data_IF_357037700084
#
_entry.id   IF_357037700084
#
_cell.length_a   1.000
_cell.length_b   1.000
_cell.length_c   1.000
_cell.angle_alpha   90.00
_cell.angle_beta   90.00
_cell.angle_gamma   90.00
#
_symmetry.space_group_name_H-M   'P 1'
#
loop_
_entity.id
_entity.type
_entity.pdbx_description
1 polymer ?
#
# COMPACT_ATOMS: atom_id res chain seq x y z
N UNK A 1 -22.18 4.59 -4.56
CA UNK A 1 -22.82 3.62 -4.22
C UNK A 1 -22.88 2.34 -4.99
N UNK A 2 -23.29 2.22 -6.77
CA UNK A 2 -22.81 1.42 -7.38
C UNK A 2 -21.38 1.05 -7.26
N UNK A 3 -20.45 1.66 -7.32
CA UNK A 3 -19.28 0.81 -7.34
C UNK A 3 -18.40 0.02 -6.01
N UNK A 4 -19.03 0.23 -5.01
CA UNK A 4 -18.68 -0.07 -3.78
C UNK A 4 -19.30 -1.88 -4.01
N UNK A 5 -20.37 -2.17 -4.56
CA UNK A 5 -21.51 -2.97 -5.20
C UNK A 5 -20.18 -4.00 -6.01
N UNK A 6 -19.67 -2.92 -6.85
CA UNK A 6 -18.85 -3.67 -7.93
C UNK A 6 -17.95 -4.48 -7.31
N UNK A 7 -17.42 -3.28 -6.64
CA UNK A 7 -16.16 -3.94 -5.25
C UNK A 7 -15.93 -5.32 -5.13
N UNK A 8 -17.44 -5.62 -4.13
CA UNK A 8 -17.64 -6.90 -3.59
C UNK A 8 -17.97 -8.14 -4.44
N UNK A 9 -18.44 -7.58 -5.82
CA UNK A 9 -18.46 -8.82 -7.25
C UNK A 9 -16.95 -8.64 -7.65
N UNK A 10 -16.32 -8.12 -7.37
CA UNK A 10 -15.03 -8.33 -7.98
C UNK A 10 -14.02 -9.57 -7.61
N UNK A 11 -12.78 -10.01 -8.41
CA UNK A 11 -12.20 -11.07 -7.13
C UNK A 11 -11.72 -10.62 -5.76
N UNK A 12 -10.82 -9.18 -5.68
CA UNK A 12 -10.50 -8.93 -4.63
C UNK A 12 -11.69 -8.56 -3.64
N UNK A 13 -12.80 -8.45 -4.30
CA UNK A 13 -14.08 -8.68 -3.37
C UNK A 13 -14.96 -9.88 -2.65
N UNK A 14 -14.74 -10.94 -3.27
CA UNK A 14 -14.64 -12.14 -3.05
C UNK A 14 -13.61 -12.70 -1.95
N UNK A 15 -12.29 -12.42 -2.32
CA UNK A 15 -11.07 -12.19 -1.81
C UNK A 15 -11.36 -11.98 0.13
N UNK A 16 -12.36 -11.14 -0.08
CA UNK A 16 -12.54 -10.01 1.33
C UNK A 16 -13.52 -10.65 2.33
N UNK A 17 -14.54 -11.37 1.66
CA UNK A 17 -15.65 -12.07 2.01
C UNK A 17 -15.25 -13.66 2.24
N UNK A 18 -14.09 -13.83 2.07
CA UNK A 18 -14.17 -15.74 2.51
C UNK A 18 -13.85 -15.49 3.55
N UNK A 19 -13.93 -16.13 4.50
CA UNK A 19 -14.19 -16.73 5.34
C UNK A 19 -13.25 -17.28 6.15
N UNK A 20 -12.35 -17.88 5.68
CA UNK A 20 -10.95 -18.21 5.32
C UNK A 20 -9.86 -17.20 6.12
N UNK A 21 -9.99 -15.79 5.03
CA UNK A 21 -9.45 -15.14 5.82
C UNK A 21 -9.88 -13.58 6.81
N UNK A 22 -8.97 -13.65 7.48
CA UNK A 22 -8.34 -12.23 8.61
C UNK A 22 -8.58 -10.98 7.87
N UNK A 23 -9.18 -10.19 7.83
CA UNK A 23 -9.44 -8.98 7.08
C UNK A 23 -9.19 -7.75 8.51
N UNK A 24 -7.95 -6.87 8.29
CA UNK A 24 -7.79 -5.54 9.14
C UNK A 24 -8.66 -4.52 8.31
N UNK A 25 -9.49 -3.55 8.96
CA UNK A 25 -9.45 -2.70 7.89
C UNK A 25 -9.19 -1.37 8.69
N UNK A 26 -8.81 -0.36 7.89
CA UNK A 26 -7.86 0.61 8.70
C UNK A 26 -7.02 0.73 9.56
N UNK A 27 -6.09 -0.13 9.13
CA UNK A 27 -5.26 -0.73 10.06
C UNK A 27 -4.00 0.33 10.27
N UNK A 28 -3.62 0.61 11.10
CA UNK A 28 -3.08 1.66 11.75
C UNK A 28 -1.60 0.75 11.56
N UNK A 29 -0.77 1.62 11.38
CA UNK A 29 1.04 1.20 11.55
C UNK A 29 1.88 2.65 12.30
N UNK A 30 2.80 2.31 12.78
CA UNK A 30 4.00 2.35 12.70
C UNK A 30 5.36 2.01 12.54
N UNK A 31 6.04 2.23 11.32
CA UNK A 31 7.30 1.61 11.21
C UNK A 31 8.71 1.84 10.72
N UNK A 32 9.77 1.96 11.75
CA UNK A 32 11.43 2.14 11.49
C UNK A 32 11.52 1.76 10.64
N UNK A 33 11.97 2.39 9.56
CA UNK A 33 12.69 2.05 8.34
C UNK A 33 14.00 2.92 8.02
N UNK A 34 15.23 1.98 7.94
CA UNK A 34 16.63 2.71 7.91
C UNK A 34 16.71 3.37 6.80
N UNK A 35 17.64 4.50 7.25
CA UNK A 35 17.47 5.98 6.46
C UNK A 35 17.70 5.86 4.86
N UNK A 36 18.88 5.11 4.92
CA UNK A 36 19.17 4.36 3.55
C UNK A 36 18.35 3.89 2.50
N UNK A 37 16.92 2.92 3.02
CA UNK A 37 16.24 2.38 2.29
C UNK A 37 15.46 3.49 1.53
N UNK A 38 15.45 4.52 2.01
CA UNK A 38 14.17 6.02 1.93
C UNK A 38 14.79 7.11 1.06
N UNK A 39 16.81 6.98 1.06
CA UNK A 39 17.68 8.12 0.70
C UNK A 39 17.76 8.08 -1.28
N UNK A 40 17.55 6.61 -1.19
CA UNK A 40 18.13 6.32 -2.52
C UNK A 40 16.51 6.06 -3.87
N UNK A 41 15.43 7.04 -3.06
CA UNK A 41 14.36 7.14 -4.14
C UNK A 41 14.03 8.53 -3.68
N UNK A 42 14.83 8.95 -4.90
CA UNK A 42 14.72 10.50 -5.18
C UNK A 42 13.40 11.72 -5.44
N UNK A 43 11.95 11.39 -4.83
CA UNK A 43 11.43 11.82 -4.42
C UNK A 43 10.95 12.33 -3.12
N UNK A 44 12.15 11.64 -2.25
CA UNK A 44 12.94 12.85 -0.91
C UNK A 44 13.81 13.27 -1.05
N UNK A 45 14.08 14.18 -2.27
CA UNK A 45 14.85 15.31 -2.38
C UNK A 45 15.07 16.67 -1.91
N UNK A 46 15.32 16.89 -0.52
CA UNK A 46 15.82 18.04 -0.37
C UNK A 46 15.91 18.47 1.32
N UNK A 47 15.62 17.36 2.05
CA UNK A 47 16.01 17.85 3.45
C UNK A 47 16.73 16.88 3.95
N UNK A 48 16.96 15.48 3.83
CA UNK A 48 17.94 14.58 4.29
C UNK A 48 19.42 15.33 3.95
N UNK A 49 19.56 15.45 3.01
CA UNK A 49 20.37 15.88 2.41
C UNK A 49 21.41 17.30 2.65
N UNK A 50 20.68 18.10 3.27
CA UNK A 50 21.02 19.34 3.42
C UNK A 50 22.17 19.88 4.76
N UNK A 51 22.34 18.55 5.41
CA UNK A 51 23.88 18.35 5.93
C UNK A 51 24.40 17.33 5.99
N UNK A 52 25.81 17.73 5.05
CA UNK A 52 26.89 17.20 4.82
C UNK A 52 27.51 16.35 5.82
N UNK A 53 26.40 15.32 6.40
CA UNK A 53 26.92 14.02 7.47
C UNK A 53 26.24 12.66 6.38
N UNK A 54 27.71 11.73 5.96
CA UNK A 54 26.70 10.18 5.75
C UNK A 54 25.90 9.96 6.33
N UNK A 55 24.49 9.50 5.66
CA UNK A 55 23.73 8.75 6.34
C UNK A 55 24.42 7.65 7.25
N UNK A 56 24.33 7.60 8.15
CA UNK A 56 24.41 6.31 9.00
C UNK A 56 23.53 5.05 9.61
N UNK A 57 24.10 3.93 9.22
CA UNK A 57 23.13 2.82 9.50
C UNK A 57 22.41 2.47 10.64
N UNK A 58 22.64 3.58 11.33
CA UNK A 58 21.60 3.79 12.57
C UNK A 58 20.76 4.44 12.63
N UNK A 59 20.71 5.53 11.50
CA UNK A 59 19.57 6.28 11.28
C UNK A 59 18.33 5.92 10.56
N UNK A 60 17.23 5.99 11.66
CA UNK A 60 16.01 5.49 10.72
C UNK A 60 14.68 6.54 10.65
N UNK A 61 13.86 6.35 9.34
CA UNK A 61 12.97 6.77 9.45
C UNK A 61 11.59 6.38 9.90
N UNK A 62 11.09 6.79 10.43
CA UNK A 62 9.62 6.47 11.23
C UNK A 62 8.67 6.96 10.26
N UNK A 63 7.98 5.91 9.80
CA UNK A 63 6.47 6.24 8.61
C UNK A 63 5.49 5.34 9.32
N UNK A 64 4.67 6.43 9.45
CA UNK A 64 3.11 6.32 10.06
C UNK A 64 2.17 6.36 8.77
N UNK A 65 1.48 5.74 9.04
CA UNK A 65 -0.01 5.50 8.08
C UNK A 65 -1.80 4.76 8.52
N UNK A 66 -2.02 4.29 7.81
CA UNK A 66 -3.22 3.31 7.75
C UNK A 66 -3.45 2.79 5.99
N UNK A 67 -3.43 1.73 6.61
CA UNK A 67 -3.76 0.88 5.47
C UNK A 67 -5.42 0.24 5.78
N UNK A 68 -6.52 0.83 4.18
CA UNK A 68 -7.39 1.03 3.99
C UNK A 68 -8.06 -0.98 4.35
N UNK A 69 -7.45 -2.00 3.93
CA UNK A 69 -7.81 -2.70 4.07
C UNK A 69 -6.63 -4.20 4.32
N UNK A 70 -6.29 -5.01 4.59
CA UNK A 70 -5.61 -5.61 4.93
C UNK A 70 -5.72 -6.76 5.24
N UNK A 71 -5.46 -7.63 4.12
CA UNK A 71 -6.37 -9.53 4.16
C UNK A 71 -4.76 -10.29 4.41
N UNK A 72 -5.28 -10.65 5.61
CA UNK A 72 -4.23 -12.09 5.80
C UNK A 72 -4.74 -13.68 5.50
N UNK A 73 -4.70 -14.13 4.43
CA UNK A 73 -4.83 -15.12 3.97
C UNK A 73 -4.14 -16.34 4.52
N UNK A 74 -4.63 -17.76 3.92
CA UNK A 74 -3.51 -19.13 5.17
C UNK A 74 -2.32 -18.78 4.22
N UNK A 75 -2.39 -18.05 2.96
CA UNK A 75 -0.88 -17.89 2.12
C UNK A 75 -0.20 -16.60 2.52
N UNK A 76 -0.37 -15.80 2.93
CA UNK A 76 0.10 -14.73 3.14
C UNK A 76 -0.82 -13.73 3.34
N UNK A 77 -0.05 -12.35 2.62
CA UNK A 77 -0.91 -10.94 3.40
C UNK A 77 -0.93 -10.50 1.46
N UNK A 78 -2.02 -9.72 1.76
CA UNK A 78 -2.76 -8.68 0.59
C UNK A 78 -2.78 -7.17 1.07
N UNK A 79 -2.66 -6.23 0.25
CA UNK A 79 -2.58 -4.98 0.81
C UNK A 79 -3.28 -4.33 -0.65
N UNK A 80 -4.75 -3.50 0.33
CA UNK A 80 -5.71 -3.05 -0.93
C UNK A 80 -5.93 -1.42 -0.28
N UNK A 81 -5.90 -0.69 -1.40
CA UNK A 81 -6.18 0.47 -1.31
C UNK A 81 -7.51 1.20 -1.60
N UNK A 82 -8.26 1.79 -0.92
CA UNK A 82 -9.45 2.53 -2.14
C UNK A 82 -9.16 3.90 -2.71
N UNK A 83 -9.04 4.63 -3.77
CA UNK A 83 -8.86 5.64 -5.36
C UNK A 83 -10.51 6.46 -5.35
N UNK A 84 -10.20 7.58 -4.83
CA UNK A 84 -11.85 8.23 -4.89
C UNK A 84 -11.94 9.20 -6.29
N UNK A 85 -10.34 9.17 -7.08
CA UNK A 85 -10.08 10.23 -8.32
C UNK A 85 -11.02 9.92 -9.30
N UNK A 86 -10.80 11.04 -9.93
CA UNK A 86 -12.10 11.03 -11.09
C UNK A 86 -11.08 10.66 -12.46
N UNK A 87 -11.17 9.41 -12.99
CA UNK A 87 -9.99 9.04 -14.26
C UNK A 87 -10.68 8.25 -14.91
N UNK A 88 -10.39 7.80 -16.00
CA UNK A 88 -11.20 6.98 -17.19
C UNK A 88 -10.17 5.69 -16.94
N UNK A 89 -10.64 4.73 -17.50
CA UNK A 89 -10.45 3.32 -17.52
C UNK A 89 -8.75 3.25 -18.44
N UNK A 90 -8.18 4.07 -19.32
CA UNK A 90 -7.24 4.49 -20.08
C UNK A 90 -6.42 4.99 -18.96
N UNK A 91 -6.76 5.70 -18.27
CA UNK A 91 -5.76 6.58 -16.88
C UNK A 91 -5.60 5.96 -15.60
N UNK A 92 -6.39 4.58 -15.78
CA UNK A 92 -5.61 3.80 -14.45
C UNK A 92 -4.05 3.47 -14.53
N UNK A 93 -3.84 3.14 -15.33
CA UNK A 93 -2.15 2.36 -14.96
C UNK A 93 -1.32 3.48 -14.81
N UNK A 94 -1.55 4.54 -15.57
CA UNK A 94 -0.51 6.25 -14.95
C UNK A 94 -0.56 6.98 -13.82
N UNK A 95 -2.00 6.77 -13.16
CA UNK A 95 -2.83 7.20 -11.97
C UNK A 95 -2.09 6.43 -10.82
N UNK A 96 -2.07 5.20 -10.90
CA UNK A 96 -1.34 3.60 -10.10
C UNK A 96 -0.01 4.23 -10.19
N UNK A 97 0.73 4.80 -10.65
CA UNK A 97 2.06 4.77 -10.31
C UNK A 97 2.19 5.85 -9.44
N UNK A 98 1.40 7.17 -8.85
CA UNK A 98 1.51 7.95 -8.24
C UNK A 98 1.54 7.29 -7.16
N UNK A 99 0.98 6.13 -6.89
CA UNK A 99 0.30 5.65 -5.52
C UNK A 99 1.53 4.68 -4.94
N UNK A 100 2.37 3.82 -6.21
CA UNK A 100 3.09 2.79 -5.78
C UNK A 100 4.18 2.99 -4.79
N UNK A 101 4.59 4.10 -4.77
CA UNK A 101 5.62 4.16 -3.24
C UNK A 101 4.73 4.28 -2.54
N UNK A 102 3.95 4.51 -2.08
CA UNK A 102 3.32 4.74 -0.65
C UNK A 102 3.01 2.98 -0.18
N UNK A 103 2.15 2.49 -1.57
CA UNK A 103 2.00 1.02 -1.06
C UNK A 103 2.65 -0.05 -0.95
N UNK A 104 4.34 0.27 -1.60
CA UNK A 104 5.56 0.02 -1.40
C UNK A 104 5.78 -0.02 0.16
N UNK A 105 5.61 0.66 1.06
CA UNK A 105 5.94 1.22 2.08
C UNK A 105 4.96 0.40 3.36
N UNK A 106 3.84 0.41 2.50
CA UNK A 106 2.66 0.03 3.71
C UNK A 106 2.61 -1.21 4.02
N UNK A 107 3.36 -2.21 2.39
CA UNK A 107 2.96 -3.39 2.26
C UNK A 107 4.30 -3.90 2.77
N UNK A 108 5.55 -3.18 3.08
CA UNK A 108 6.88 -4.08 3.39
C UNK A 108 6.58 -4.00 5.28
N UNK A 109 6.03 -2.53 5.33
CA UNK A 109 5.53 -2.82 7.43
C UNK A 109 4.73 -3.64 7.91
N UNK A 110 3.54 -3.89 6.53
CA UNK A 110 2.55 -4.68 6.94
C UNK A 110 3.43 -6.06 6.85
N UNK A 111 4.38 -6.73 6.36
CA UNK A 111 4.61 -8.09 5.75
C UNK A 111 6.05 -8.44 7.32
N UNK A 112 6.17 -6.83 7.51
CA UNK A 112 7.22 -7.05 8.79
C UNK A 112 6.92 -7.08 10.14
N UNK A 113 5.66 -6.30 10.26
CA UNK A 113 5.07 -6.65 11.74
C UNK A 113 4.46 -7.50 12.12
N UNK A 114 3.45 -7.99 11.15
CA UNK A 114 2.96 -9.05 10.85
C UNK A 114 3.50 -10.54 10.91
N UNK A 115 4.95 -10.01 10.46
CA UNK A 115 5.80 -11.32 10.18
C UNK A 115 5.73 -12.66 8.82
N UNK A 116 5.12 -11.96 8.02
CA UNK A 116 4.04 -12.81 6.93
C UNK A 116 4.51 -12.22 5.89
N UNK A 117 4.03 -12.71 5.00
CA UNK A 117 4.86 -12.74 3.29
C UNK A 117 3.97 -12.20 2.69
N UNK A 118 4.20 -11.38 1.59
CA UNK A 118 3.19 -10.17 0.46
C UNK A 118 2.92 -11.42 -0.71
N UNK A 119 1.47 -11.16 -0.50
CA UNK A 119 1.05 -12.02 -1.87
C UNK A 119 0.65 -10.95 -3.09
N UNK A 120 0.33 -9.62 -2.68
CA UNK A 120 0.53 -8.70 -3.58
C UNK A 120 -0.14 -7.58 -2.91
N UNK A 121 -0.06 -6.65 -3.81
CA UNK A 121 -0.91 -5.16 -3.23
C UNK A 121 -1.78 -4.65 -4.58
N UNK A 122 -2.94 -3.81 -4.26
CA UNK A 122 -3.93 -3.03 -5.18
C UNK A 122 -4.25 -1.97 -4.74
N UNK A 123 -4.51 -0.97 -5.58
CA UNK A 123 -5.54 -0.14 -6.02
C UNK A 123 -6.30 -0.43 -6.30
N UNK A 124 -7.85 -0.14 -5.93
CA UNK A 124 -9.10 -0.06 -6.37
C UNK A 124 -9.47 1.57 -6.67
N UNK A 125 -9.71 1.73 -7.55
CA UNK A 125 -10.55 3.48 -7.59
C UNK A 125 -11.94 2.82 -8.16
N UNK A 126 -12.83 3.55 -7.34
CA UNK A 126 -14.39 4.07 -7.13
C UNK A 126 -14.36 4.29 -8.66
N UNK A 127 -14.19 4.64 -9.54
CA UNK A 127 -14.34 5.34 -11.31
C UNK A 127 -13.06 4.97 -11.20
N UNK A 128 -12.99 4.06 -12.32
CA UNK A 128 -13.58 3.72 -13.14
C UNK A 128 -14.37 2.42 -12.48
N UNK A 129 -14.38 1.71 -11.59
CA UNK A 129 -15.08 0.54 -10.68
C UNK A 129 -13.41 -0.59 -10.66
N UNK A 130 -12.58 -0.27 -11.08
CA UNK A 130 -11.43 -1.27 -11.49
C UNK A 130 -10.50 -0.99 -10.82
N UNK A 131 -10.20 -2.66 -10.44
CA UNK A 131 -8.68 -2.87 -9.55
C UNK A 131 -6.98 -2.87 -11.00
N UNK A 132 -6.22 -2.70 -10.33
CA UNK A 132 -5.17 -2.58 -10.71
C UNK A 132 -4.00 -3.02 -9.49
N UNK A 133 -3.46 -4.03 -9.90
CA UNK A 133 -2.49 -4.80 -9.07
C UNK A 133 -1.10 -4.14 -9.59
N UNK A 134 -0.37 -3.81 -8.73
CA UNK A 134 1.12 -2.88 -8.59
C UNK A 134 2.39 -3.58 -8.16
#
# INVERSE_FOLDING_TARGET
>A
TNSIITFFRSELGRLVLDTENTIFREWPFTFALPALFVAHDSSLDAQITSHQSPITDDEVVIIQGIIDILVRTPDGLLVIDFKTDRITAEEVSERAELYRRQLDLYSKAASAILKDKLLGKWLYFLRPACAIEI
#
